data_IF_398051629543
#
_entry.id   IF_398051629543
#
_cell.length_a   1.000
_cell.length_b   1.000
_cell.length_c   1.000
_cell.angle_alpha   90.00
_cell.angle_beta   90.00
_cell.angle_gamma   90.00
#
_symmetry.space_group_name_H-M   'P 1'
#
loop_
_entity.id
_entity.type
_entity.pdbx_description
1 polymer ?
#
# COMPACT_ATOMS: atom_id res chain seq x y z
N UNK A 1 2.96 -61.85 -63.16
CA UNK A 1 2.75 -61.46 -61.49
C UNK A 1 3.83 -60.78 -60.76
N UNK A 2 4.06 -59.45 -61.26
CA UNK A 2 4.28 -58.45 -60.34
C UNK A 2 4.02 -57.37 -59.21
N UNK A 3 4.13 -57.59 -58.22
CA UNK A 3 3.07 -56.87 -57.03
C UNK A 3 3.88 -55.67 -57.26
N UNK A 4 3.47 -54.52 -57.44
CA UNK A 4 4.10 -53.48 -57.33
C UNK A 4 3.85 -52.97 -55.53
N UNK A 5 5.11 -52.74 -55.13
CA UNK A 5 5.31 -52.10 -53.39
C UNK A 5 4.73 -50.98 -53.38
N UNK A 6 3.98 -50.34 -53.34
CA UNK A 6 3.98 -48.92 -52.73
C UNK A 6 4.22 -48.08 -51.39
N UNK A 7 5.44 -47.79 -51.32
CA UNK A 7 5.29 -47.42 -50.00
C UNK A 7 4.89 -45.52 -49.52
N UNK A 8 4.20 -45.80 -48.51
CA UNK A 8 3.63 -44.84 -48.41
C UNK A 8 4.58 -44.08 -47.47
N UNK A 9 5.15 -42.85 -47.64
CA UNK A 9 5.37 -42.42 -46.56
C UNK A 9 5.24 -41.31 -46.26
N UNK A 10 4.87 -41.30 -45.05
CA UNK A 10 4.19 -40.82 -43.74
C UNK A 10 4.69 -39.69 -42.97
N UNK A 11 4.71 -38.30 -43.85
CA UNK A 11 5.54 -37.20 -42.93
C UNK A 11 4.75 -36.63 -42.07
N UNK A 12 5.17 -36.97 -40.22
CA UNK A 12 5.32 -36.56 -39.35
C UNK A 12 5.23 -35.04 -38.89
N UNK A 13 4.41 -34.23 -39.42
CA UNK A 13 4.48 -32.89 -38.55
C UNK A 13 4.39 -32.76 -37.26
N UNK A 14 5.79 -32.56 -36.60
CA UNK A 14 5.49 -32.48 -35.04
C UNK A 14 5.40 -30.72 -34.99
N UNK A 15 4.23 -30.33 -34.54
CA UNK A 15 3.35 -29.08 -34.34
C UNK A 15 3.86 -29.08 -32.68
N UNK A 16 5.44 -28.30 -32.87
CA UNK A 16 5.57 -27.64 -31.67
C UNK A 16 4.20 -26.87 -31.11
N UNK A 17 3.83 -27.33 -29.92
CA UNK A 17 2.84 -26.46 -29.01
C UNK A 17 3.96 -25.27 -27.94
N UNK A 18 4.34 -24.01 -28.92
CA UNK A 18 4.69 -23.43 -27.65
C UNK A 18 3.76 -22.73 -26.56
N UNK A 19 3.89 -23.13 -25.05
CA UNK A 19 3.07 -22.24 -24.08
C UNK A 19 3.32 -20.98 -24.59
N UNK A 20 1.77 -20.71 -24.93
CA UNK A 20 1.78 -18.85 -24.42
C UNK A 20 2.45 -18.65 -23.36
N UNK A 21 3.13 -17.63 -23.13
CA UNK A 21 3.58 -16.89 -21.72
C UNK A 21 2.18 -16.47 -21.05
N UNK A 22 1.59 -16.66 -20.21
CA UNK A 22 0.53 -15.76 -20.22
C UNK A 22 1.36 -14.52 -19.46
N UNK A 23 0.44 -13.51 -19.83
CA UNK A 23 1.17 -12.22 -19.23
C UNK A 23 0.71 -11.77 -17.76
N UNK A 24 2.12 -12.49 -16.66
CA UNK A 24 1.86 -12.12 -15.22
C UNK A 24 1.30 -10.76 -14.97
N UNK A 25 0.13 -10.80 -14.38
CA UNK A 25 -0.61 -9.52 -14.50
C UNK A 25 0.46 -9.17 -13.27
N UNK A 26 1.70 -7.88 -13.21
CA UNK A 26 2.38 -7.76 -11.97
C UNK A 26 1.45 -6.83 -11.33
N UNK A 27 0.53 -7.48 -10.55
CA UNK A 27 -0.20 -6.39 -9.50
C UNK A 27 1.48 -5.69 -8.86
N UNK A 28 1.26 -4.27 -9.17
CA UNK A 28 2.52 -3.60 -8.87
C UNK A 28 2.17 -3.50 -7.65
N UNK A 29 2.95 -4.20 -6.55
CA UNK A 29 3.62 -3.64 -5.64
C UNK A 29 4.31 -2.55 -5.47
N UNK A 30 4.34 -1.25 -5.23
CA UNK A 30 5.16 -0.14 -5.16
C UNK A 30 6.25 -0.69 -4.58
N UNK A 31 7.45 -0.11 -5.10
CA UNK A 31 8.74 -0.22 -4.64
C UNK A 31 8.81 -0.52 -3.66
N UNK A 32 9.58 -1.63 -3.08
CA UNK A 32 9.76 -2.40 -1.67
C UNK A 32 11.02 -1.35 -1.22
N UNK A 33 11.32 -0.37 -0.94
CA UNK A 33 12.08 0.49 -0.42
C UNK A 33 12.37 0.26 0.44
N UNK A 34 13.65 0.17 1.15
CA UNK A 34 14.09 0.49 2.25
C UNK A 34 14.08 1.92 2.91
N UNK A 35 14.05 2.58 2.14
CA UNK A 35 14.32 4.33 2.57
C UNK A 35 12.84 4.54 2.88
N UNK A 36 12.86 5.78 3.85
CA UNK A 36 11.57 5.95 4.19
C UNK A 36 11.20 7.21 3.45
N UNK A 37 9.79 7.37 3.27
CA UNK A 37 9.42 7.49 2.06
C UNK A 37 8.02 9.02 2.91
N UNK A 38 8.22 9.97 2.34
CA UNK A 38 6.93 10.91 2.73
C UNK A 38 5.99 11.57 1.73
N UNK A 39 4.86 11.64 1.95
CA UNK A 39 4.70 11.72 1.09
C UNK A 39 2.92 12.62 1.57
N UNK A 40 2.40 13.31 0.84
CA UNK A 40 1.18 14.29 1.22
C UNK A 40 -0.04 13.47 -0.25
N UNK A 41 -1.31 12.87 0.11
CA UNK A 41 -2.55 13.31 -0.73
C UNK A 41 -2.74 14.37 -1.46
N UNK A 42 -3.74 13.97 -3.26
CA UNK A 42 -3.77 15.29 -3.59
C UNK A 42 -4.40 16.37 -3.04
N UNK A 43 -5.70 15.57 -1.73
CA UNK A 43 -6.59 16.98 -1.18
C UNK A 43 -6.01 17.24 -0.74
N UNK A 44 -4.38 17.41 -0.47
CA UNK A 44 -3.63 18.53 0.57
C UNK A 44 -3.53 18.13 2.30
N UNK A 45 -4.57 17.03 2.27
CA UNK A 45 -5.28 17.28 3.80
C UNK A 45 -4.88 15.99 4.68
N UNK A 46 -4.37 15.10 3.87
CA UNK A 46 -3.38 14.09 4.75
C UNK A 46 -1.76 14.34 4.14
N UNK A 47 -0.99 13.89 5.22
CA UNK A 47 0.47 13.86 4.81
C UNK A 47 0.80 12.56 5.45
N UNK A 48 1.81 11.72 5.00
CA UNK A 48 1.97 10.47 5.28
C UNK A 48 3.65 10.55 5.64
N UNK A 49 4.24 9.48 6.56
CA UNK A 49 5.27 9.28 6.22
C UNK A 49 5.58 7.89 6.92
N UNK A 50 6.01 6.68 5.94
CA UNK A 50 6.35 5.22 5.99
C UNK A 50 7.37 4.97 6.12
N UNK A 51 8.34 4.22 7.32
CA UNK A 51 9.63 3.69 7.06
C UNK A 51 9.51 2.20 7.87
N UNK A 52 10.94 1.79 7.79
CA UNK A 52 10.54 0.04 8.21
C UNK A 52 9.65 -0.17 9.36
N UNK A 53 10.04 0.30 10.10
CA UNK A 53 9.55 0.53 11.49
C UNK A 53 7.97 0.65 11.93
N UNK A 54 7.46 1.81 10.78
CA UNK A 54 6.34 2.09 11.22
C UNK A 54 5.46 2.92 9.89
N UNK A 55 4.59 3.31 10.04
CA UNK A 55 3.94 4.44 8.97
C UNK A 55 2.53 5.28 10.02
N UNK A 56 2.85 6.51 10.01
CA UNK A 56 2.06 7.63 10.14
C UNK A 56 1.70 8.76 9.02
N UNK A 57 0.14 8.80 9.26
CA UNK A 57 0.00 9.96 8.86
C UNK A 57 -0.88 11.13 9.60
N UNK A 58 -1.03 12.53 9.14
CA UNK A 58 -1.50 13.47 9.81
C UNK A 58 -2.41 13.65 9.08
N UNK A 59 -3.54 14.10 9.64
CA UNK A 59 -4.61 15.19 9.45
C UNK A 59 -4.75 16.60 9.78
N UNK A 60 -5.56 17.24 8.54
CA UNK A 60 -5.09 18.64 9.02
C UNK A 60 -6.46 19.37 9.36
N UNK A 61 -7.65 18.81 8.84
CA UNK A 61 -9.24 18.98 8.40
C UNK A 61 -9.57 17.83 8.78
N UNK A 62 -10.42 17.66 10.03
CA UNK A 62 -11.39 16.85 10.15
C UNK A 62 -12.72 17.27 11.03
N UNK A 63 -13.28 16.13 10.62
CA UNK A 63 -15.35 16.63 11.05
C UNK A 63 -15.30 15.36 12.46
N UNK A 64 -14.47 14.65 12.71
CA UNK A 64 -14.65 13.71 14.05
C UNK A 64 -13.74 14.60 15.06
N UNK A 65 -14.61 14.05 16.22
CA UNK A 65 -13.51 14.68 17.78
C UNK A 65 -12.63 13.13 18.23
N UNK A 66 -10.82 13.41 18.62
CA UNK A 66 -10.60 12.30 19.28
C UNK A 66 -10.92 12.23 20.59
N UNK A 67 -10.74 10.69 20.82
CA UNK A 67 -11.17 10.50 22.57
C UNK A 67 -10.03 11.39 23.30
N UNK A 68 -10.23 11.66 24.48
CA UNK A 68 -9.81 12.23 25.69
C UNK A 68 -8.34 12.07 25.59
N UNK A 69 -7.45 13.41 26.01
CA UNK A 69 -6.28 13.38 25.66
C UNK A 69 -5.33 12.59 26.99
N UNK A 70 -4.51 11.49 26.80
CA UNK A 70 -4.25 10.59 27.55
C UNK A 70 -3.58 11.63 28.46
N UNK A 71 -3.26 11.38 30.04
CA UNK A 71 -2.64 12.03 30.70
C UNK A 71 -1.01 12.20 30.69
N UNK A 72 -0.54 11.18 30.05
CA UNK A 72 0.48 11.18 30.02
C UNK A 72 0.83 11.46 28.53
N UNK A 73 0.42 11.78 27.89
CA UNK A 73 0.67 13.09 26.48
C UNK A 73 0.56 14.18 26.77
N UNK A 74 2.00 15.19 26.12
CA UNK A 74 2.27 16.33 26.70
C UNK A 74 2.24 17.11 25.47
N UNK A 75 2.01 16.31 23.98
CA UNK A 75 2.09 17.21 22.99
C UNK A 75 0.83 17.25 22.68
N UNK A 76 0.65 17.10 21.17
CA UNK A 76 -0.49 17.28 20.10
C UNK A 76 -1.08 15.93 20.11
N UNK A 77 -2.27 16.00 20.17
CA UNK A 77 -3.15 14.66 20.34
C UNK A 77 -4.60 14.46 19.19
N UNK A 78 -4.49 13.61 18.49
CA UNK A 78 -5.90 13.47 17.75
C UNK A 78 -5.66 13.83 16.32
N UNK A 79 -4.65 14.11 15.90
CA UNK A 79 -4.21 14.54 14.38
C UNK A 79 -3.49 13.63 13.72
N UNK A 80 -2.68 12.56 14.67
CA UNK A 80 -2.33 11.60 14.01
C UNK A 80 -2.55 10.53 14.34
N UNK A 81 -2.46 8.86 13.38
CA UNK A 81 -2.49 7.83 13.70
C UNK A 81 -1.20 7.53 13.06
N UNK A 82 -0.79 6.85 14.04
CA UNK A 82 0.42 5.38 13.76
C UNK A 82 0.19 4.20 13.51
N UNK A 83 0.64 3.29 12.89
CA UNK A 83 0.62 2.08 12.56
C UNK A 83 2.32 0.92 13.10
N UNK A 84 2.47 0.20 13.88
CA UNK A 84 3.73 -0.32 14.42
C UNK A 84 3.20 -1.88 14.03
N UNK A 85 4.25 -2.91 14.21
CA UNK A 85 4.26 -4.45 13.93
C UNK A 85 3.21 -4.89 15.46
N UNK A 86 2.49 -4.11 16.37
CA UNK A 86 1.68 -4.49 17.71
C UNK A 86 0.68 -3.91 16.97
N UNK A 87 0.19 -2.70 16.52
CA UNK A 87 -1.37 -1.73 16.35
C UNK A 87 -1.02 -0.83 15.18
N UNK A 88 -2.18 -0.25 15.66
CA UNK A 88 -2.31 0.76 15.13
C UNK A 88 -3.29 2.17 16.44
N UNK A 89 -2.84 3.21 16.48
CA UNK A 89 -3.27 3.80 17.53
C UNK A 89 -3.06 5.91 17.28
N UNK A 90 -4.43 6.26 17.31
CA UNK A 90 -3.78 7.88 17.85
C UNK A 90 -2.53 7.73 18.44
N UNK A 91 -2.12 9.30 17.80
CA UNK A 91 -0.56 9.24 18.49
C UNK A 91 -0.28 10.59 18.76
N UNK A 92 0.28 10.62 20.31
CA UNK A 92 1.06 11.98 20.68
C UNK A 92 2.43 12.30 20.11
N UNK A 93 1.77 13.76 19.31
CA UNK A 93 3.49 13.73 18.93
C UNK A 93 3.44 15.02 18.42
N UNK A 94 4.86 15.70 18.67
CA UNK A 94 5.34 17.05 19.23
C UNK A 94 5.87 17.72 17.67
N UNK A 95 5.73 17.13 16.49
CA UNK A 95 6.02 17.46 15.05
C UNK A 95 4.79 16.89 14.04
N UNK A 96 5.36 17.38 12.61
CA UNK A 96 4.12 16.79 12.12
C UNK A 96 5.00 16.52 10.75
N UNK A 97 4.04 15.53 9.79
CA UNK A 97 4.57 14.68 8.35
C UNK A 97 3.67 15.55 7.51
N UNK A 98 3.30 16.48 7.54
CA UNK A 98 2.63 17.22 6.55
C UNK A 98 3.54 18.21 5.71
N UNK A 99 3.02 18.32 4.49
CA UNK A 99 3.94 19.38 3.82
C UNK A 99 5.26 18.75 2.38
N UNK A 100 4.99 17.29 2.82
CA UNK A 100 5.82 16.82 1.80
C UNK A 100 5.80 17.06 0.74
N UNK A 101 6.80 17.42 0.04
CA UNK A 101 6.62 17.55 -1.71
C UNK A 101 5.97 16.71 -2.57
N UNK A 102 6.12 15.59 -2.48
CA UNK A 102 5.31 14.06 -3.31
C UNK A 102 4.42 14.17 -3.10
N UNK A 103 3.58 14.45 -4.14
CA UNK A 103 1.90 13.83 -4.09
C UNK A 103 2.27 12.31 -4.42
N UNK A 104 1.39 11.63 -3.34
CA UNK A 104 0.84 10.14 -3.75
C UNK A 104 -0.91 10.12 -4.66
N UNK A 105 -0.94 10.33 -5.76
CA UNK A 105 -2.02 10.21 -6.43
C UNK A 105 -2.88 9.40 -5.58
N UNK A 106 -4.17 9.31 -6.13
CA UNK A 106 -5.45 8.38 -5.47
C UNK A 106 -5.24 6.89 -6.64
N UNK A 107 -5.54 6.18 -5.34
CA UNK A 107 -5.18 4.49 -5.83
C UNK A 107 -3.85 3.93 -6.04
N UNK A 108 -3.13 4.99 -5.34
CA UNK A 108 -1.91 4.22 -5.39
C UNK A 108 -1.13 4.50 -4.19
N UNK A 109 0.09 3.18 -4.02
CA UNK A 109 0.01 2.69 -2.86
C UNK A 109 1.75 2.84 -2.90
N UNK A 110 2.28 3.23 -1.60
CA UNK A 110 3.83 3.15 -1.23
C UNK A 110 3.88 2.02 -0.27
N UNK A 111 4.81 1.33 -0.41
CA UNK A 111 5.28 0.37 0.69
C UNK A 111 6.70 0.44 1.40
N UNK A 112 7.28 0.27 2.43
CA UNK A 112 8.49 0.46 2.79
C UNK A 112 8.76 -0.70 3.87
N UNK A 113 9.52 -1.69 3.85
CA UNK A 113 9.32 -3.26 4.41
C UNK A 113 8.40 -3.64 4.55
N UNK A 114 7.89 -3.85 5.42
CA UNK A 114 6.53 -4.28 5.99
C UNK A 114 5.49 -3.38 5.80
N UNK A 115 5.53 -2.32 6.01
CA UNK A 115 4.13 -1.06 6.33
C UNK A 115 4.08 -1.01 4.52
N UNK A 116 2.40 -0.65 4.21
CA UNK A 116 2.09 -0.43 3.33
C UNK A 116 0.93 0.74 3.66
N UNK A 117 0.82 1.91 2.95
CA UNK A 117 0.13 3.01 2.69
C UNK A 117 -0.61 2.87 1.37
N UNK A 118 -1.59 2.97 1.22
CA UNK A 118 -2.39 3.47 -0.13
C UNK A 118 -3.11 4.64 0.04
N UNK A 119 -3.39 5.54 -1.23
CA UNK A 119 -4.09 6.89 -1.40
C UNK A 119 -5.10 6.53 -1.94
N UNK A 120 -6.34 7.51 -1.15
CA UNK A 120 -7.79 6.86 -1.53
C UNK A 120 -8.51 8.07 -1.48
N UNK A 121 -8.81 8.10 -2.35
CA UNK A 121 -10.44 9.38 -2.33
C UNK A 121 -11.14 9.58 -1.06
N UNK A 122 -11.53 8.71 -0.69
CA UNK A 122 -11.88 8.66 1.04
C UNK A 122 -10.70 8.86 1.82
N UNK A 123 -9.36 9.05 1.93
CA UNK A 123 -8.48 9.17 2.79
C UNK A 123 -7.11 8.09 2.60
N UNK A 124 -6.38 8.38 3.38
CA UNK A 124 -5.48 7.08 3.98
C UNK A 124 -5.75 5.72 4.62
N UNK A 125 -5.44 4.80 4.01
CA UNK A 125 -5.37 3.44 4.61
C UNK A 125 -4.10 3.08 4.65
N UNK A 126 -3.50 3.02 6.09
CA UNK A 126 -1.92 2.36 6.14
C UNK A 126 -2.36 1.11 6.86
N UNK A 127 -1.52 -0.35 6.88
CA UNK A 127 -1.00 -1.13 7.38
C UNK A 127 0.49 -1.66 7.44
N UNK A 128 0.90 -2.61 8.64
CA UNK A 128 1.42 -3.57 8.61
C UNK A 128 1.26 -5.12 7.53
N UNK A 129 1.96 -5.38 6.88
CA UNK A 129 1.15 -6.82 5.83
C UNK A 129 1.28 -7.86 7.12
N UNK A 130 2.18 -8.58 7.48
CA UNK A 130 2.31 -9.59 8.27
C UNK A 130 1.53 -9.63 9.19
N UNK A 131 0.85 -8.61 10.17
CA UNK A 131 0.25 -8.74 11.21
C UNK A 131 -1.26 -8.55 10.33
N UNK A 132 -1.19 -7.79 9.23
CA UNK A 132 -2.67 -7.26 8.76
C UNK A 132 -3.42 -6.08 9.63
N UNK A 133 -2.66 -5.68 10.53
CA UNK A 133 -3.05 -4.23 11.51
C UNK A 133 -2.58 -3.44 10.87
N UNK A 134 -3.85 -2.25 11.13
CA UNK A 134 -3.27 -0.40 10.81
C UNK A 134 -4.52 0.32 11.05
N UNK A 135 -4.62 1.13 10.03
CA UNK A 135 -5.79 2.28 9.94
C UNK A 135 -6.46 2.94 9.08
N UNK A 136 -7.20 3.03 8.83
CA UNK A 136 -8.15 4.54 8.41
C UNK A 136 -7.90 5.81 8.52
N UNK A 137 -7.73 6.67 7.67
CA UNK A 137 -7.86 8.27 8.24
C UNK A 137 -8.16 9.27 7.05
N UNK A 138 -9.78 9.67 7.80
CA UNK A 138 -10.18 10.19 6.37
C UNK A 138 -10.83 11.65 7.07
N UNK A 139 -11.23 12.73 6.63
CA UNK A 139 -11.34 13.82 7.27
C UNK A 139 -13.10 13.43 8.09
N UNK A 140 -13.77 12.71 7.62
CA UNK A 140 -15.23 12.12 8.19
C UNK A 140 -14.65 10.97 9.77
N UNK A 141 -14.11 10.43 9.30
CA UNK A 141 -13.64 9.09 10.39
C UNK A 141 -12.23 8.62 10.37
N UNK A 142 -11.79 8.09 11.63
CA UNK A 142 -10.98 7.11 11.47
C UNK A 142 -11.32 5.91 12.10
N UNK A 143 -10.62 5.02 11.54
CA UNK A 143 -10.42 3.31 12.36
C UNK A 143 -9.09 2.80 12.20
N UNK A 144 -9.33 1.93 13.62
CA UNK A 144 -8.24 0.77 13.70
C UNK A 144 -8.36 -0.29 13.77
N UNK A 145 -8.07 -1.19 12.95
CA UNK A 145 -7.80 -2.84 12.60
C UNK A 145 -6.59 -3.69 12.64
#
# INVERSE_FOLDING_TARGET
MRRALVIFCTVLCLAGCTPAEEPEAKTGLGDRSTATRQFTLPSKNIGCLVSAESARCDIKVKDWKPPAKPADCEQEWGNALTVTAEGASLSCVGDTVMGAAEILEYDKAVQVGEFVCISARAGARCSHAPSGRGFTLARGAYTTF
#
